data_IF_652813614156
#
_entry.id   IF_652813614156
#
_cell.length_a   1.000
_cell.length_b   1.000
_cell.length_c   1.000
_cell.angle_alpha   90.00
_cell.angle_beta   90.00
_cell.angle_gamma   90.00
#
_symmetry.space_group_name_H-M   'P 1'
#
loop_
_entity.id
_entity.type
_entity.pdbx_description
1 polymer ?
#
# COMPACT_ATOMS: atom_id res chain seq x y z
N UNK A 1 17.88 -2.91 19.60
CA UNK A 1 16.80 -1.98 20.33
C UNK A 1 15.88 -3.10 20.71
N UNK A 2 15.02 -2.12 22.01
CA UNK A 2 14.24 -3.16 22.72
C UNK A 2 13.33 -2.19 23.12
N UNK A 3 11.63 -2.62 22.45
CA UNK A 3 10.57 -1.79 23.34
C UNK A 3 9.56 -2.38 23.75
N UNK A 4 8.26 -1.97 25.11
CA UNK A 4 7.62 -2.64 25.46
C UNK A 4 6.64 -1.36 25.27
N UNK A 5 5.30 -2.48 25.42
CA UNK A 5 4.09 -1.16 25.06
C UNK A 5 2.91 -2.05 25.31
N UNK A 6 2.12 -1.28 26.14
CA UNK A 6 1.07 -1.86 26.39
C UNK A 6 -0.31 -0.85 26.32
N UNK A 7 -1.60 -1.12 26.58
CA UNK A 7 -2.27 -0.31 26.39
C UNK A 7 -3.93 -0.77 26.79
N UNK A 8 -4.64 -0.02 27.25
CA UNK A 8 -6.68 -1.12 26.61
C UNK A 8 -7.39 -0.16 25.12
N UNK A 9 -7.83 -0.74 24.61
CA UNK A 9 -8.91 -0.30 23.36
C UNK A 9 -10.12 -0.61 23.59
N UNK A 10 -11.03 0.06 22.85
CA UNK A 10 -13.08 0.13 23.21
C UNK A 10 -13.05 -0.38 21.30
N UNK A 11 -13.68 -1.91 21.66
CA UNK A 11 -13.72 -1.89 20.12
C UNK A 11 -15.74 -1.75 20.04
N UNK A 12 -16.43 -0.71 19.66
CA UNK A 12 -17.37 -1.33 19.20
C UNK A 12 -18.03 -2.52 18.33
N UNK A 13 -18.72 -3.00 18.76
CA UNK A 13 -19.27 -4.05 17.28
C UNK A 13 -20.02 -3.62 16.57
N UNK A 14 -19.93 -3.61 15.47
CA UNK A 14 -20.98 -2.70 14.37
C UNK A 14 -21.59 -4.34 14.22
N UNK A 15 -23.01 -4.24 14.39
CA UNK A 15 -23.89 -5.40 14.31
C UNK A 15 -24.16 -5.24 13.00
N UNK A 16 -24.44 -6.05 11.91
CA UNK A 16 -25.23 -5.73 10.34
C UNK A 16 -26.43 -5.80 10.41
N UNK A 17 -27.10 -6.09 11.73
CA UNK A 17 -28.81 -6.22 11.84
C UNK A 17 -29.52 -5.65 12.75
N UNK A 18 -29.52 -4.64 13.07
CA UNK A 18 -30.46 -3.73 13.34
C UNK A 18 -31.08 -3.71 15.09
N UNK A 19 -30.20 -4.74 15.53
CA UNK A 19 -30.28 -5.60 16.92
C UNK A 19 -29.83 -4.69 17.86
N UNK A 20 -29.58 -4.05 19.33
CA UNK A 20 -29.05 -3.84 19.82
C UNK A 20 -27.63 -4.07 20.05
N UNK A 21 -26.35 -3.31 19.86
CA UNK A 21 -25.16 -3.62 20.14
C UNK A 21 -25.24 -4.20 21.49
N UNK A 22 -24.47 -5.31 21.51
CA UNK A 22 -24.01 -5.86 22.44
C UNK A 22 -22.59 -4.66 22.98
N UNK A 23 -22.89 -4.39 24.09
CA UNK A 23 -22.00 -3.20 24.87
C UNK A 23 -20.55 -3.54 24.53
N UNK A 24 -19.33 -2.87 24.16
CA UNK A 24 -18.25 -2.93 23.60
C UNK A 24 -17.17 -3.06 24.84
N UNK A 25 -16.65 -4.47 24.19
CA UNK A 25 -16.20 -4.93 25.27
C UNK A 25 -14.30 -3.98 25.34
N UNK A 26 -14.26 -3.72 26.71
CA UNK A 26 -12.29 -3.45 26.76
C UNK A 26 -11.79 -4.71 26.45
N UNK A 27 -10.83 -4.23 25.31
CA UNK A 27 -9.51 -5.04 25.22
C UNK A 27 -8.17 -4.85 25.64
N UNK A 28 -7.56 -5.75 25.76
CA UNK A 28 -6.34 -5.51 26.27
C UNK A 28 -4.95 -5.84 25.56
N UNK A 29 -3.79 -4.60 24.91
CA UNK A 29 -2.90 -5.57 24.18
C UNK A 29 -1.59 -4.80 24.88
N UNK A 30 -0.47 -5.79 24.95
CA UNK A 30 0.70 -5.84 25.68
C UNK A 30 1.60 -6.51 24.59
N UNK A 31 3.02 -5.93 24.84
CA UNK A 31 4.00 -7.11 23.76
C UNK A 31 5.22 -5.79 23.99
N UNK A 32 6.38 -6.78 23.26
CA UNK A 32 7.45 -6.16 22.81
C UNK A 32 7.83 -6.37 21.46
N UNK A 33 8.68 -5.52 21.32
CA UNK A 33 9.63 -5.55 20.26
C UNK A 33 10.91 -5.73 20.02
N UNK A 34 11.85 -6.11 19.30
CA UNK A 34 13.08 -6.23 19.03
C UNK A 34 13.79 -6.05 17.76
N UNK A 35 14.54 -5.02 17.33
CA UNK A 35 15.40 -5.61 15.90
C UNK A 35 16.62 -5.10 15.70
N UNK A 36 16.96 -5.44 15.03
CA UNK A 36 18.89 -5.35 14.73
C UNK A 36 19.39 -5.85 13.88
N UNK A 37 20.63 -5.46 13.49
CA UNK A 37 21.15 -5.75 12.14
C UNK A 37 22.38 -6.43 12.09
N UNK A 38 22.88 -7.79 11.58
CA UNK A 38 23.52 -8.56 11.32
C UNK A 38 24.63 -8.33 9.61
N UNK A 39 25.42 -7.41 9.39
CA UNK A 39 26.00 -6.96 8.45
C UNK A 39 24.69 -6.06 7.59
N UNK A 40 24.66 -6.44 6.14
CA UNK A 40 23.60 -6.03 5.54
C UNK A 40 22.07 -6.27 6.30
N UNK A 41 22.14 -7.53 6.61
CA UNK A 41 20.62 -7.71 7.20
C UNK A 41 20.22 -7.24 8.16
N UNK A 42 18.55 -6.50 8.05
CA UNK A 42 17.83 -5.98 9.24
C UNK A 42 16.90 -6.85 9.54
N UNK A 43 16.78 -7.18 11.11
CA UNK A 43 15.65 -7.84 11.45
C UNK A 43 14.71 -6.82 12.24
N UNK A 44 13.40 -7.34 12.51
CA UNK A 44 12.61 -6.82 13.59
C UNK A 44 12.15 -8.26 14.07
N UNK A 45 11.53 -7.92 14.96
CA UNK A 45 10.76 -9.52 16.12
C UNK A 45 9.96 -8.38 16.61
N UNK A 46 8.26 -8.81 17.18
CA UNK A 46 7.47 -8.59 17.49
C UNK A 46 6.12 -9.45 18.45
N UNK A 47 6.21 -9.62 19.57
CA UNK A 47 5.42 -10.36 20.09
C UNK A 47 4.21 -9.51 20.87
N UNK A 48 3.00 -9.67 20.80
CA UNK A 48 2.14 -9.48 21.52
C UNK A 48 0.97 -10.27 21.91
N UNK A 49 0.61 -10.14 23.15
CA UNK A 49 -0.84 -10.35 23.52
C UNK A 49 -2.23 -9.74 23.42
N UNK A 50 -3.07 -10.04 22.91
CA UNK A 50 -4.69 -9.81 22.78
C UNK A 50 -5.73 -10.39 23.10
N UNK A 51 -6.54 -10.06 23.94
CA UNK A 51 -7.30 -10.66 24.97
C UNK A 51 -7.11 -12.28 25.52
N UNK A 52 -7.50 -13.11 24.81
CA UNK A 52 -7.04 -14.79 25.57
C UNK A 52 -5.75 -15.19 23.89
N UNK A 53 -5.03 -14.12 23.22
CA UNK A 53 -4.60 -14.53 21.83
C UNK A 53 -3.16 -13.85 22.12
N UNK A 54 -2.60 -14.90 21.61
CA UNK A 54 -0.69 -14.31 21.22
C UNK A 54 -0.57 -14.31 19.52
N UNK A 55 0.23 -13.14 19.10
CA UNK A 55 0.89 -12.84 18.31
C UNK A 55 2.40 -13.17 17.71
N UNK A 56 2.98 -13.72 17.05
CA UNK A 56 4.52 -13.24 16.92
C UNK A 56 4.66 -12.60 15.19
N UNK A 57 5.51 -11.22 15.28
CA UNK A 57 5.34 -10.84 14.04
C UNK A 57 7.30 -11.23 13.57
N UNK A 58 7.71 -11.37 12.45
CA UNK A 58 8.92 -11.25 12.20
C UNK A 58 8.93 -10.29 11.19
N UNK A 59 10.13 -9.34 10.74
CA UNK A 59 10.78 -8.83 9.69
C UNK A 59 11.91 -9.20 8.89
N UNK A 60 12.63 -9.33 7.78
CA UNK A 60 13.82 -9.66 7.73
C UNK A 60 13.71 -8.88 6.20
N UNK A 61 15.14 -7.98 5.93
CA UNK A 61 15.16 -7.34 5.18
C UNK A 61 16.55 -7.51 4.72
N UNK A 62 17.34 -8.03 3.48
CA UNK A 62 18.30 -8.65 3.06
C UNK A 62 18.37 -7.38 1.73
N UNK A 63 19.43 -6.88 1.78
CA UNK A 63 19.86 -6.69 0.63
C UNK A 63 21.22 -7.06 0.29
N UNK A 64 20.41 -8.07 -1.14
CA UNK A 64 21.42 -9.14 -1.91
C UNK A 64 22.54 -8.09 -2.52
N UNK A 65 22.20 -6.85 -3.13
CA UNK A 65 23.29 -5.94 -3.63
C UNK A 65 22.51 -4.74 -3.50
N UNK A 66 23.54 -3.79 -3.77
CA UNK A 66 23.26 -2.10 -4.13
C UNK A 66 21.57 -1.94 -4.53
N UNK A 67 21.29 -2.84 -5.50
CA UNK A 67 20.11 -2.53 -6.59
C UNK A 67 19.00 -3.71 -6.23
N UNK A 68 19.10 -4.55 -5.81
CA UNK A 68 18.37 -5.32 -5.28
C UNK A 68 18.14 -6.09 -3.45
N UNK A 69 16.75 -5.92 -3.54
CA UNK A 69 16.39 -5.92 -2.04
C UNK A 69 15.61 -7.22 -1.83
N UNK A 70 15.64 -8.02 -0.85
CA UNK A 70 14.50 -9.00 -0.53
C UNK A 70 13.50 -8.94 1.05
N UNK A 71 12.29 -8.41 1.31
CA UNK A 71 11.90 -8.71 2.20
C UNK A 71 10.82 -10.06 2.49
N UNK A 72 10.83 -10.26 3.92
CA UNK A 72 10.16 -10.87 4.26
C UNK A 72 9.37 -10.57 5.07
N UNK A 73 8.32 -11.15 5.81
CA UNK A 73 7.24 -10.44 6.65
C UNK A 73 6.32 -11.81 7.05
N UNK A 74 6.18 -12.03 8.06
CA UNK A 74 5.91 -13.49 8.99
C UNK A 74 5.03 -13.16 9.54
N UNK A 75 3.87 -13.59 10.29
CA UNK A 75 2.91 -13.54 11.49
C UNK A 75 2.14 -14.77 11.69
N UNK A 76 2.31 -15.06 13.15
CA UNK A 76 1.71 -16.19 13.65
C UNK A 76 1.09 -16.16 14.71
N UNK A 77 -0.12 -16.66 14.89
CA UNK A 77 -0.97 -16.49 15.93
C UNK A 77 -1.26 -17.64 16.43
N UNK A 78 -1.47 -17.54 18.16
CA UNK A 78 -1.91 -18.83 18.63
C UNK A 78 -3.30 -19.58 18.50
N UNK A 79 -4.40 -18.50 17.08
CA UNK A 79 -5.72 -19.02 16.85
C UNK A 79 -5.29 -19.76 15.56
N UNK A 80 -4.20 -20.57 14.90
CA UNK A 80 -3.55 -21.16 13.91
C UNK A 80 -4.05 -20.17 12.72
N UNK A 81 -3.94 -18.96 12.81
CA UNK A 81 -4.08 -18.07 11.86
C UNK A 81 -2.38 -17.57 11.57
N UNK A 82 -1.78 -17.25 9.96
CA UNK A 82 -0.89 -17.24 9.68
C UNK A 82 -0.33 -16.39 8.73
N UNK A 83 0.53 -15.45 8.35
CA UNK A 83 0.48 -15.01 7.18
C UNK A 83 2.19 -14.32 7.13
N UNK A 84 2.24 -14.93 5.33
CA UNK A 84 3.32 -14.86 5.30
C UNK A 84 3.58 -13.99 3.47
N UNK A 85 4.52 -12.68 4.15
CA UNK A 85 4.67 -11.64 2.76
C UNK A 85 6.34 -11.57 1.96
N UNK A 86 6.47 -11.85 1.45
CA UNK A 86 7.60 -11.95 0.22
C UNK A 86 7.41 -10.63 -0.81
N UNK A 87 8.64 -9.97 -0.82
CA UNK A 87 9.31 -9.40 -1.84
C UNK A 87 10.25 -9.43 -2.44
N UNK A 88 10.56 -9.16 -3.22
CA UNK A 88 11.98 -9.11 -4.21
C UNK A 88 11.96 -7.61 -4.92
N UNK A 89 12.20 -6.89 -4.53
CA UNK A 89 12.74 -5.76 -5.85
C UNK A 89 14.05 -5.40 -6.41
N UNK A 90 13.97 -5.35 -7.57
CA UNK A 90 15.58 -4.52 -7.81
C UNK A 90 15.32 -3.55 -8.73
N UNK A 91 16.55 -2.07 -8.75
CA UNK A 91 16.41 -1.34 -9.16
C UNK A 91 17.61 -1.27 -10.54
N UNK A 92 17.11 -1.48 -11.92
CA UNK A 92 17.89 -1.37 -13.15
C UNK A 92 19.16 -0.24 -12.71
N UNK A 93 20.07 -0.49 -13.49
CA UNK A 93 21.35 0.74 -13.52
C UNK A 93 21.10 2.26 -14.51
N UNK A 94 20.99 3.08 -13.73
CA UNK A 94 20.98 4.77 -14.15
C UNK A 94 19.64 5.44 -13.76
N UNK A 95 18.91 4.33 -13.07
CA UNK A 95 17.60 4.71 -12.52
C UNK A 95 16.34 5.04 -13.11
N UNK A 96 16.79 3.95 -14.66
CA UNK A 96 15.81 4.28 -15.41
C UNK A 96 14.20 3.18 -15.09
N UNK A 97 14.37 2.10 -14.33
CA UNK A 97 13.66 1.36 -13.42
C UNK A 97 13.73 0.78 -12.97
N UNK A 98 12.81 0.00 -12.14
CA UNK A 98 12.72 -0.62 -10.85
C UNK A 98 12.09 -1.90 -11.49
N UNK A 99 11.96 -3.44 -10.66
CA UNK A 99 10.79 -4.27 -11.05
C UNK A 99 10.81 -4.97 -9.79
N UNK A 100 9.36 -5.29 -9.38
CA UNK A 100 9.19 -5.77 -8.24
C UNK A 100 8.04 -7.37 -8.21
N UNK A 101 8.21 -7.96 -7.73
CA UNK A 101 7.74 -9.15 -7.09
C UNK A 101 7.23 -9.39 -5.92
N UNK A 102 5.87 -9.81 -5.92
CA UNK A 102 5.35 -9.45 -4.25
C UNK A 102 4.77 -11.00 -4.23
N UNK A 103 4.63 -12.13 -2.90
CA UNK A 103 3.85 -13.33 -3.06
C UNK A 103 3.02 -13.09 -1.32
N UNK A 104 1.73 -12.79 -1.06
CA UNK A 104 1.16 -12.77 0.01
C UNK A 104 0.67 -14.01 0.47
N UNK A 105 0.53 -14.46 1.26
CA UNK A 105 -0.41 -15.89 1.67
C UNK A 105 -0.53 -15.85 3.36
N UNK A 106 -2.31 -15.55 3.52
CA UNK A 106 -2.29 -15.43 4.56
C UNK A 106 -3.42 -16.34 4.71
N UNK A 107 -3.72 -17.07 6.16
CA UNK A 107 -4.80 -18.11 6.59
C UNK A 107 -5.33 -17.77 7.78
N UNK A 108 -6.44 -17.73 8.21
CA UNK A 108 -7.27 -16.93 9.02
C UNK A 108 -7.78 -18.18 9.95
N UNK A 109 -7.50 -17.97 11.79
CA UNK A 109 -8.22 -18.40 12.21
C UNK A 109 -9.68 -18.56 12.27
N UNK A 110 -10.18 -18.86 13.38
CA UNK A 110 -11.55 -18.47 14.16
C UNK A 110 -11.98 -17.33 14.97
N UNK A 111 -10.92 -16.69 15.40
CA UNK A 111 -10.36 -15.66 16.36
C UNK A 111 -10.62 -14.10 15.38
N UNK A 112 -9.21 -14.26 14.85
CA UNK A 112 -8.72 -12.78 14.06
C UNK A 112 -9.53 -12.75 12.68
N UNK A 113 -10.47 -11.56 12.60
CA UNK A 113 -11.15 -11.24 11.46
C UNK A 113 -10.33 -10.68 10.52
N UNK A 114 -9.35 -11.75 9.61
CA UNK A 114 -8.77 -11.00 8.67
C UNK A 114 -9.34 -11.77 7.50
N UNK A 115 -9.43 -11.24 5.94
CA UNK A 115 -9.63 -12.29 5.33
C UNK A 115 -8.61 -12.75 4.58
N UNK A 116 -8.76 -14.50 4.29
CA UNK A 116 -7.38 -14.82 4.29
C UNK A 116 -7.07 -14.18 2.79
N UNK A 117 -5.36 -14.62 2.26
CA UNK A 117 -5.59 -13.68 1.60
C UNK A 117 -4.54 -15.39 0.82
N UNK A 118 -4.07 -15.23 -0.75
CA UNK A 118 -3.53 -15.81 -2.02
C UNK A 118 -3.04 -14.90 -2.74
N UNK A 119 -2.15 -13.91 -3.08
CA UNK A 119 -2.10 -12.92 -3.80
C UNK A 119 -0.60 -13.33 -4.97
N UNK A 120 -0.13 -12.95 -5.50
CA UNK A 120 1.28 -13.06 -6.47
C UNK A 120 0.89 -11.56 -7.01
N UNK A 121 1.71 -11.06 -7.19
CA UNK A 121 2.19 -9.03 -7.42
C UNK A 121 3.47 -9.52 -8.66
N UNK A 122 2.89 -8.78 -9.61
CA UNK A 122 4.36 -8.73 -10.24
C UNK A 122 4.56 -7.02 -11.32
N UNK A 123 5.77 -6.83 -11.26
CA UNK A 123 5.38 -5.70 -11.57
C UNK A 123 6.51 -4.24 -11.92
N UNK A 124 6.26 -3.21 -12.94
CA UNK A 124 8.05 -2.21 -12.91
C UNK A 124 7.49 -1.66 -13.23
N UNK A 125 8.21 -0.10 -13.27
CA UNK A 125 7.98 1.28 -13.31
C UNK A 125 9.26 1.43 -14.35
N UNK A 126 9.31 2.27 -15.62
CA UNK A 126 10.10 2.21 -16.45
C UNK A 126 10.11 3.90 -16.20
N UNK A 127 11.27 4.55 -15.59
CA UNK A 127 11.51 6.32 -16.18
C UNK A 127 12.35 6.23 -17.40
N UNK A 128 11.34 7.10 -18.16
CA UNK A 128 12.01 7.46 -19.55
C UNK A 128 12.76 8.78 -19.41
N UNK A 129 12.31 10.26 -18.31
CA UNK A 129 13.31 10.98 -17.92
C UNK A 129 14.60 11.14 -18.14
N UNK A 130 15.35 10.09 -17.76
CA UNK A 130 17.08 10.09 -18.02
C UNK A 130 17.24 10.08 -19.74
N UNK A 131 16.46 9.62 -20.43
CA UNK A 131 16.39 9.73 -21.69
C UNK A 131 16.22 10.92 -22.05
N UNK A 132 15.24 11.53 -22.21
CA UNK A 132 14.33 12.82 -22.28
C UNK A 132 13.60 13.71 -21.28
N UNK A 133 13.93 14.88 -20.98
CA UNK A 133 13.37 15.13 -19.56
C UNK A 133 11.83 15.50 -19.74
N UNK A 134 11.60 15.17 -20.49
CA UNK A 134 9.88 15.13 -20.85
C UNK A 134 9.39 13.67 -21.11
N UNK A 135 9.72 13.24 -21.05
CA UNK A 135 9.51 11.34 -21.00
C UNK A 135 8.80 11.13 -19.89
N UNK A 136 7.78 10.97 -19.26
CA UNK A 136 7.42 10.21 -18.11
C UNK A 136 7.75 9.14 -17.42
N UNK A 137 6.92 8.79 -16.57
CA UNK A 137 7.25 7.44 -16.42
C UNK A 137 6.20 6.25 -16.50
N UNK A 138 6.43 5.34 -17.05
CA UNK A 138 5.46 3.95 -17.31
C UNK A 138 5.54 2.89 -16.62
N UNK A 139 4.64 2.34 -15.90
CA UNK A 139 4.23 1.57 -15.19
C UNK A 139 3.57 0.34 -15.26
N UNK A 140 3.54 -0.61 -15.42
CA UNK A 140 2.65 -2.26 -15.22
C UNK A 140 2.78 -2.66 -14.31
N UNK A 141 1.61 -3.32 -13.83
CA UNK A 141 1.09 -4.21 -12.75
C UNK A 141 0.73 -5.73 -13.25
N UNK A 142 1.02 -6.67 -12.96
CA UNK A 142 -0.40 -7.90 -12.71
C UNK A 142 -0.50 -8.75 -11.31
N UNK A 143 -1.13 -8.38 -10.61
CA UNK A 143 -1.79 -9.13 -9.65
C UNK A 143 -2.88 -10.12 -10.12
N UNK A 144 -2.33 -11.41 -9.40
CA UNK A 144 -3.05 -12.84 -9.22
C UNK A 144 -3.58 -13.39 -8.05
N UNK A 145 -4.96 -13.20 -7.78
CA UNK A 145 -5.71 -13.33 -6.65
C UNK A 145 -6.17 -14.42 -6.73
N UNK A 146 -5.70 -15.94 -6.15
CA UNK A 146 -5.57 -17.01 -6.21
C UNK A 146 -7.11 -17.50 -5.45
N UNK A 147 -6.92 -16.70 -4.29
CA UNK A 147 -8.71 -17.16 -3.81
C UNK A 147 -9.27 -16.56 -4.28
N UNK A 148 -9.70 -16.01 -5.46
CA UNK A 148 -11.21 -15.42 -6.38
C UNK A 148 -11.03 -15.81 -7.38
N UNK A 149 -10.12 -16.96 -7.66
CA UNK A 149 -9.10 -16.93 -9.46
C UNK A 149 -9.69 -15.55 -10.08
N UNK A 150 -9.39 -14.44 -9.64
CA UNK A 150 -9.43 -12.95 -10.41
C UNK A 150 -7.92 -12.35 -10.64
N UNK A 151 -7.86 -12.07 -11.94
CA UNK A 151 -6.76 -11.45 -12.36
C UNK A 151 -7.18 -9.89 -12.49
N UNK A 152 -5.75 -9.27 -12.32
CA UNK A 152 -5.95 -7.60 -12.58
C UNK A 152 -4.85 -6.90 -12.85
N UNK A 153 -4.81 -6.36 -14.30
CA UNK A 153 -3.83 -5.67 -14.79
C UNK A 153 -3.91 -4.10 -14.73
N UNK A 154 -3.01 -3.72 -14.78
CA UNK A 154 -3.00 -2.14 -14.83
C UNK A 154 -1.62 -1.92 -15.74
N UNK A 155 -2.01 -0.96 -16.54
CA UNK A 155 -0.37 -0.44 -17.14
C UNK A 155 -0.72 1.64 -17.43
N UNK A 156 -0.43 1.86 -16.90
CA UNK A 156 -0.20 3.31 -16.15
C UNK A 156 0.74 4.34 -16.99
N UNK A 157 0.58 5.57 -17.22
CA UNK A 157 2.03 6.21 -17.84
C UNK A 157 1.44 7.42 -17.37
N UNK A 158 2.39 8.62 -16.44
CA UNK A 158 2.73 9.56 -15.89
C UNK A 158 3.64 10.62 -16.66
N UNK A 159 3.26 11.97 -16.67
CA UNK A 159 4.20 12.42 -17.16
C UNK A 159 4.01 14.35 -16.63
N UNK A 160 4.90 14.84 -16.47
CA UNK A 160 4.70 16.25 -15.72
C UNK A 160 5.18 17.12 -17.00
N UNK A 161 3.43 17.71 -17.54
CA UNK A 161 3.43 18.44 -18.66
C UNK A 161 4.53 20.11 -18.39
N UNK A 162 4.05 20.87 -17.21
CA UNK A 162 4.69 21.61 -16.98
C UNK A 162 4.95 21.97 -15.19
N UNK A 163 6.16 21.82 -14.99
CA UNK A 163 6.55 22.75 -13.74
C UNK A 163 7.24 23.68 -13.54
N UNK A 164 6.62 25.19 -12.98
CA UNK A 164 7.42 26.14 -12.80
C UNK A 164 6.82 27.32 -11.23
N UNK A 165 7.21 28.28 -11.47
CA UNK A 165 6.59 29.53 -10.67
C UNK A 165 5.12 29.42 -10.23
N UNK A 166 4.33 29.01 -11.35
CA UNK A 166 2.69 28.73 -11.16
C UNK A 166 1.98 27.69 -10.67
N UNK A 167 2.89 26.83 -10.57
CA UNK A 167 2.70 25.19 -9.61
C UNK A 167 3.09 24.15 -10.91
N UNK A 168 2.58 22.83 -10.93
CA UNK A 168 2.71 21.94 -11.81
C UNK A 168 1.39 20.98 -12.53
N UNK A 169 1.22 20.83 -13.67
CA UNK A 169 0.22 20.25 -14.62
C UNK A 169 1.19 18.74 -14.71
N UNK A 170 0.58 17.26 -13.96
CA UNK A 170 0.43 16.38 -14.11
C UNK A 170 -0.49 15.64 -15.41
N UNK A 171 -0.02 14.67 -16.83
CA UNK A 171 -0.89 13.85 -16.79
C UNK A 171 -1.29 12.53 -16.41
N UNK A 172 -1.98 11.80 -16.33
CA UNK A 172 -1.85 10.43 -15.92
C UNK A 172 -2.78 9.26 -17.11
N UNK A 173 -2.29 8.77 -17.50
CA UNK A 173 -3.30 7.80 -18.38
C UNK A 173 -2.98 6.38 -18.11
N UNK A 174 -4.54 5.47 -17.96
CA UNK A 174 -4.09 4.26 -17.58
C UNK A 174 -4.86 3.44 -18.31
N UNK A 175 -4.62 2.05 -18.25
CA UNK A 175 -5.47 0.64 -19.02
C UNK A 175 -5.67 0.13 -17.67
N UNK A 176 -6.85 -0.06 -16.81
CA UNK A 176 -7.00 -1.41 -15.93
C UNK A 176 -7.66 -2.19 -16.51
N UNK A 177 -7.85 -3.61 -16.79
CA UNK A 177 -7.93 -4.50 -16.76
C UNK A 177 -8.20 -5.83 -15.79
N UNK A 178 -9.48 -5.68 -14.87
CA UNK A 178 -10.03 -6.68 -14.21
C UNK A 178 -10.80 -7.81 -14.51
N UNK A 179 -10.50 -9.26 -14.22
CA UNK A 179 -11.08 -10.76 -14.92
C UNK A 179 -10.95 -11.57 -13.63
N UNK A 180 -12.64 -11.61 -13.49
CA UNK A 180 -13.34 -12.53 -12.16
C UNK A 180 -13.46 -14.26 -13.06
N UNK A 181 -13.19 -15.05 -12.68
CA UNK A 181 -13.01 -16.21 -13.21
C UNK A 181 -14.26 -16.65 -13.95
N UNK A 182 -15.29 -16.31 -13.10
CA UNK A 182 -16.59 -16.39 -13.47
C UNK A 182 -17.23 -15.38 -13.96
N UNK A 183 -17.11 -14.37 -14.30
CA UNK A 183 -17.40 -12.96 -15.06
C UNK A 183 -16.73 -12.57 -16.69
N UNK A 184 -17.44 -11.65 -17.37
CA UNK A 184 -16.71 -11.19 -18.33
C UNK A 184 -15.56 -10.40 -18.01
N UNK A 185 -14.03 -10.45 -18.76
CA UNK A 185 -13.63 -9.41 -18.35
C UNK A 185 -14.10 -8.23 -18.29
N UNK A 186 -13.91 -7.13 -17.32
CA UNK A 186 -13.51 -5.49 -17.52
C UNK A 186 -12.63 -5.17 -17.48
N UNK A 187 -12.75 -3.78 -18.73
CA UNK A 187 -11.84 -3.08 -19.17
C UNK A 187 -11.71 -1.54 -18.68
N UNK A 188 -11.45 -0.92 -18.25
CA UNK A 188 -11.26 0.84 -17.49
C UNK A 188 -9.95 1.54 -18.28
N UNK A 189 -10.68 2.44 -18.61
CA UNK A 189 -9.62 3.61 -19.49
C UNK A 189 -9.96 4.77 -18.47
N UNK A 190 -8.83 5.25 -18.37
CA UNK A 190 -8.69 6.84 -17.77
C UNK A 190 -7.42 7.56 -17.99
N UNK A 191 -7.84 8.89 -17.79
CA UNK A 191 -6.92 10.17 -18.21
C UNK A 191 -7.51 11.18 -16.99
N UNK A 192 -6.36 11.05 -16.47
CA UNK A 192 -6.38 12.54 -14.88
C UNK A 192 -5.53 13.83 -15.47
N UNK A 193 -5.79 14.75 -15.12
CA UNK A 193 -4.93 15.82 -15.19
C UNK A 193 -5.16 16.72 -13.73
N UNK A 194 -2.99 16.04 -13.25
CA UNK A 194 -3.32 16.55 -12.11
C UNK A 194 -2.48 18.38 -12.00
N UNK A 195 -3.35 19.36 -11.50
CA UNK A 195 -2.80 20.60 -11.38
C UNK A 195 -2.66 20.92 -9.64
N UNK A 196 -1.52 21.59 -9.36
CA UNK A 196 -1.17 21.45 -8.35
C UNK A 196 -0.47 22.99 -8.63
N UNK A 197 -1.57 24.04 -8.02
CA UNK A 197 -0.82 25.40 -7.49
C UNK A 197 -0.33 25.89 -6.65
N UNK A 198 0.81 26.93 -6.12
CA UNK A 198 1.75 26.89 -5.45
C UNK A 198 0.85 28.38 -4.68
N UNK A 199 -0.51 28.52 -4.59
CA UNK A 199 -1.30 29.56 -3.41
C UNK A 199 -0.48 29.16 -2.28
N UNK A 200 0.56 29.76 -1.33
CA UNK A 200 1.02 29.51 -0.43
C UNK A 200 1.20 27.74 -0.31
N UNK A 201 1.38 27.36 -1.12
CA UNK A 201 2.14 25.71 -1.04
C UNK A 201 0.79 25.06 -0.25
N UNK A 202 -0.17 25.38 -0.61
CA UNK A 202 -1.13 24.75 0.12
C UNK A 202 -2.46 24.52 -0.20
N UNK A 203 -2.69 24.76 -1.77
CA UNK A 203 -3.91 24.27 -2.77
C UNK A 203 -3.62 23.02 -3.65
N UNK A 204 -4.16 22.11 -4.10
CA UNK A 204 -4.60 21.28 -5.05
C UNK A 204 -5.70 21.32 -5.76
N UNK A 205 -5.36 20.64 -7.20
CA UNK A 205 -6.56 20.75 -7.77
C UNK A 205 -6.67 19.40 -8.62
N UNK A 206 -7.17 18.38 -8.84
CA UNK A 206 -7.03 17.56 -10.13
C UNK A 206 -8.46 17.42 -10.64
N UNK A 207 -8.51 16.46 -11.83
CA UNK A 207 -9.46 16.10 -12.60
C UNK A 207 -9.10 15.05 -12.87
N UNK A 208 -10.17 13.84 -13.05
CA UNK A 208 -10.18 12.75 -13.72
C UNK A 208 -11.14 12.29 -14.87
N UNK A 209 -10.90 11.75 -15.73
CA UNK A 209 -11.41 11.57 -16.09
C UNK A 209 -11.77 9.42 -16.71
N UNK A 210 -12.80 8.76 -16.21
CA UNK A 210 -12.72 7.46 -16.57
C UNK A 210 -14.20 6.72 -16.57
N UNK A 211 -13.99 5.75 -17.61
CA UNK A 211 -15.54 5.16 -18.09
C UNK A 211 -16.38 6.08 -18.02
N UNK A 212 -16.37 7.43 -18.24
CA UNK A 212 -17.31 7.72 -19.04
C UNK A 212 -17.51 9.41 -18.19
N UNK A 213 -17.24 8.84 -16.46
CA UNK A 213 -17.52 9.76 -15.44
C UNK A 213 -16.47 10.66 -15.27
N UNK A 214 -16.74 11.98 -14.74
CA UNK A 214 -15.45 12.83 -14.75
C UNK A 214 -15.53 13.49 -13.45
N UNK A 215 -14.48 13.28 -12.35
CA UNK A 215 -14.39 13.57 -10.76
C UNK A 215 -13.17 14.90 -11.45
N UNK A 216 -13.97 15.97 -10.44
CA UNK A 216 -12.90 17.11 -10.10
C UNK A 216 -12.86 16.82 -8.35
N UNK A 217 -11.65 17.11 -7.96
CA UNK A 217 -10.86 16.86 -6.67
C UNK A 217 -10.28 18.22 -6.47
N UNK A 218 -10.84 19.06 -5.05
CA UNK A 218 -9.92 19.99 -5.22
C UNK A 218 -9.57 20.08 -3.34
N UNK A 219 -8.11 20.11 -3.09
CA UNK A 219 -7.88 19.93 -1.74
C UNK A 219 -7.04 22.03 -1.00
N UNK A 220 -7.26 21.75 -0.06
CA UNK A 220 -6.40 22.51 0.58
C UNK A 220 -5.86 22.15 1.72
N UNK A 221 -4.30 22.78 2.09
CA UNK A 221 -3.57 22.23 3.15
C UNK A 221 -2.48 23.53 3.35
N UNK A 222 -2.86 23.74 5.11
CA UNK A 222 -1.71 24.52 5.27
C UNK A 222 -1.18 24.09 6.48
N UNK A 223 -0.07 24.40 6.74
CA UNK A 223 0.84 24.20 7.78
C UNK A 223 1.14 25.16 8.89
N UNK A 224 0.61 25.34 9.91
CA UNK A 224 0.86 26.38 10.72
C UNK A 224 2.42 26.48 11.18
N UNK A 225 3.15 27.36 11.61
CA UNK A 225 4.12 27.72 12.29
C UNK A 225 4.29 26.60 13.72
N UNK A 226 3.45 26.55 14.39
CA UNK A 226 3.13 26.05 15.78
C UNK A 226 3.63 24.34 15.41
N UNK A 227 3.83 23.71 14.13
CA UNK A 227 3.33 22.33 13.93
C UNK A 227 1.97 21.63 13.82
N UNK A 228 0.88 22.73 14.19
CA UNK A 228 0.17 21.90 14.03
C UNK A 228 -0.61 22.17 12.33
N UNK A 229 -1.13 21.41 11.59
CA UNK A 229 -2.08 21.31 10.35
C UNK A 229 -3.16 21.19 10.57
N UNK A 230 -3.66 22.04 10.12
CA UNK A 230 -5.49 21.70 9.60
C UNK A 230 -5.76 21.57 8.10
N UNK A 231 -6.23 20.86 7.83
CA UNK A 231 -7.26 20.19 6.05
C UNK A 231 -8.47 21.32 6.56
N UNK A 232 -9.11 21.53 5.18
CA UNK A 232 -10.19 22.05 5.13
C UNK A 232 -10.89 21.46 3.95
#
# INVERSE_FOLDING_TARGET
AWQVWGGSFHMDRWSESGKKSKPAKESWLAGASTSGSVGTLSWAATGYGYDSNAVAETRLTVPLTESVNVNLQNMLASDSSWSSIGSISAALPGGFSTVWVNQEKTIIGDRLRRSDADNRAIGGTLNLNPLWSKLGTFSISYNDDRRYNSHYYTADYYQTVYSGAFGSLGLRAGIQRYNNGDSSANTGKYIALDLSLPLGNWFSAGMTHQNGYTMANLSARKQFDEGSTGTI
#
